data_IF_162335792113
#
_entry.id   IF_162335792113
#
_cell.length_a   1.000
_cell.length_b   1.000
_cell.length_c   1.000
_cell.angle_alpha   90.00
_cell.angle_beta   90.00
_cell.angle_gamma   90.00
#
_symmetry.space_group_name_H-M   'P 1'
#
loop_
_entity.id
_entity.type
_entity.pdbx_description
1 polymer ?
#
# COMPACT_ATOMS: atom_id res chain seq x y z
N UNK A 1 16.18 -15.02 -12.26
CA UNK A 1 15.67 -13.61 -12.72
C UNK A 1 14.30 -13.17 -12.30
N UNK A 2 14.44 -11.72 -12.21
CA UNK A 2 13.63 -10.45 -11.70
C UNK A 2 12.66 -11.18 -12.29
N UNK A 3 11.10 -11.31 -11.28
CA UNK A 3 9.75 -12.06 -11.67
C UNK A 3 9.29 -10.34 -12.37
N UNK A 4 8.53 -10.49 -13.46
CA UNK A 4 8.01 -9.71 -13.60
C UNK A 4 6.26 -9.50 -14.13
N UNK A 5 5.65 -8.36 -13.76
CA UNK A 5 4.38 -8.47 -14.05
C UNK A 5 3.92 -7.46 -15.10
N UNK A 6 2.36 -7.73 -15.73
CA UNK A 6 2.07 -6.40 -16.03
C UNK A 6 1.10 -5.55 -15.10
N UNK A 7 0.55 -4.27 -15.11
CA UNK A 7 -0.43 -4.06 -15.07
C UNK A 7 -1.83 -4.25 -15.35
N UNK A 8 -2.81 -4.19 -14.64
CA UNK A 8 -4.37 -4.13 -14.99
C UNK A 8 -4.29 -3.58 -16.37
N UNK A 9 -5.12 -3.71 -17.33
CA UNK A 9 -5.82 -2.95 -18.30
C UNK A 9 -6.15 -1.86 -17.94
N UNK A 10 -7.23 -1.54 -17.48
CA UNK A 10 -7.49 0.00 -17.09
C UNK A 10 -6.60 1.05 -16.30
N UNK A 11 -5.25 0.36 -15.78
CA UNK A 11 -4.48 1.38 -15.27
C UNK A 11 -3.79 1.99 -15.78
N UNK A 12 -3.50 3.49 -15.44
CA UNK A 12 -3.19 4.50 -16.66
C UNK A 12 -1.78 4.07 -17.36
N UNK A 13 -0.70 3.27 -16.48
CA UNK A 13 0.81 2.79 -17.51
C UNK A 13 0.64 1.48 -18.00
N UNK A 14 -0.37 0.36 -18.25
CA UNK A 14 -0.65 -0.55 -18.33
C UNK A 14 -0.12 -0.85 -19.64
N UNK A 15 0.06 0.00 -21.02
CA UNK A 15 0.86 0.27 -22.13
C UNK A 15 2.21 -0.01 -22.04
N UNK A 16 2.59 1.44 -21.34
CA UNK A 16 4.44 2.10 -21.16
C UNK A 16 4.88 1.02 -20.02
N UNK A 17 4.02 0.27 -18.76
CA UNK A 17 5.61 0.09 -17.59
C UNK A 17 5.02 -0.96 -17.30
N UNK A 18 5.78 -1.86 -17.07
CA UNK A 18 6.15 -3.18 -16.14
C UNK A 18 6.57 -3.08 -14.73
N UNK A 19 5.71 -3.89 -13.62
CA UNK A 19 5.98 -4.16 -12.62
C UNK A 19 7.22 -5.03 -12.17
N UNK A 20 8.24 -4.96 -11.76
CA UNK A 20 9.01 -5.94 -10.97
C UNK A 20 9.81 -6.51 -10.02
N UNK A 21 9.52 -7.49 -9.34
CA UNK A 21 9.39 -7.96 -7.95
C UNK A 21 11.35 -7.77 -7.64
N UNK A 22 11.42 -7.15 -6.57
CA UNK A 22 12.97 -7.58 -6.58
C UNK A 22 13.35 -9.11 -6.08
N UNK A 23 14.44 -9.47 -6.86
CA UNK A 23 15.53 -11.19 -6.57
C UNK A 23 15.59 -10.64 -4.91
N UNK A 24 15.62 -10.08 -4.19
CA UNK A 24 15.96 -10.12 -2.60
C UNK A 24 14.91 -9.59 -1.55
N UNK A 25 14.68 -9.82 -0.52
CA UNK A 25 13.80 -9.04 0.07
C UNK A 25 14.51 -7.83 0.92
N UNK A 26 13.91 -6.35 0.98
CA UNK A 26 14.52 -5.61 1.49
C UNK A 26 13.54 -4.69 2.32
N UNK A 27 13.70 -4.23 3.21
CA UNK A 27 12.80 -3.40 4.68
C UNK A 27 12.92 -1.94 3.57
N UNK A 28 11.69 -1.59 3.12
CA UNK A 28 11.64 -0.27 2.47
C UNK A 28 11.67 0.95 3.57
N UNK A 29 13.11 1.67 2.59
CA UNK A 29 13.03 3.03 3.72
C UNK A 29 11.84 4.00 3.34
N UNK A 30 10.53 4.26 4.18
CA UNK A 30 9.96 5.29 3.73
C UNK A 30 10.25 6.67 3.61
N UNK A 31 10.43 7.51 2.61
CA UNK A 31 10.53 9.02 2.09
C UNK A 31 9.37 9.92 2.33
N UNK A 32 9.50 10.58 3.62
CA UNK A 32 8.26 11.57 3.83
C UNK A 32 8.29 11.91 4.92
N UNK A 33 6.67 12.64 5.24
CA UNK A 33 6.58 12.69 6.47
C UNK A 33 7.38 12.13 8.15
N UNK A 34 6.87 11.88 8.96
CA UNK A 34 7.07 11.12 9.72
C UNK A 34 6.01 10.20 10.23
N UNK A 35 5.73 9.06 10.35
CA UNK A 35 4.34 8.29 10.70
C UNK A 35 4.27 8.84 12.29
N UNK A 36 2.85 8.90 12.48
CA UNK A 36 2.56 9.69 13.60
C UNK A 36 2.51 8.28 14.69
N UNK A 37 2.49 9.00 15.95
CA UNK A 37 2.69 7.94 17.29
C UNK A 37 1.07 7.63 17.39
N UNK A 38 1.13 6.17 17.34
CA UNK A 38 -0.09 5.16 17.48
C UNK A 38 -1.04 5.66 19.00
N UNK A 39 0.51 5.80 19.89
CA UNK A 39 -0.26 5.44 21.45
C UNK A 39 -1.41 6.73 22.41
N UNK A 40 -1.04 8.09 21.01
CA UNK A 40 -1.46 9.83 21.73
C UNK A 40 -2.98 9.93 20.60
N UNK A 41 -3.83 9.82 21.07
CA UNK A 41 -5.79 10.03 20.85
C UNK A 41 -5.38 10.60 19.79
N UNK A 42 -4.54 11.75 20.06
CA UNK A 42 -4.89 12.80 18.75
C UNK A 42 -4.10 13.06 17.51
N UNK A 43 -3.53 11.35 17.66
CA UNK A 43 -2.44 11.05 16.13
C UNK A 43 -2.93 9.84 15.91
N UNK A 44 -3.75 8.66 16.67
CA UNK A 44 -3.85 7.97 16.64
C UNK A 44 -4.80 7.72 15.22
N UNK A 45 -6.29 8.12 14.70
CA UNK A 45 -6.48 8.05 13.11
C UNK A 45 -5.50 8.85 12.46
N UNK A 46 -4.53 9.60 12.62
CA UNK A 46 -3.59 9.80 11.42
C UNK A 46 -2.51 8.82 10.91
N UNK A 47 -2.60 7.72 12.24
CA UNK A 47 -1.43 6.76 12.25
C UNK A 47 -2.22 5.67 11.60
N UNK A 48 -3.66 5.84 11.67
CA UNK A 48 -4.14 4.40 11.24
C UNK A 48 -4.39 4.55 9.63
N UNK A 49 -4.64 5.76 8.72
CA UNK A 49 -4.79 6.71 7.49
C UNK A 49 -3.31 6.09 7.36
N UNK A 50 -2.47 6.82 7.99
CA UNK A 50 -0.75 6.50 7.18
C UNK A 50 -0.41 5.00 7.13
N UNK A 51 -0.67 3.92 7.55
CA UNK A 51 -0.75 2.52 8.08
C UNK A 51 -1.46 1.99 7.12
N UNK A 52 -2.96 2.44 6.91
CA UNK A 52 -3.53 2.14 5.54
C UNK A 52 -2.91 2.13 4.11
N UNK A 53 -2.77 3.62 4.03
CA UNK A 53 -2.16 3.51 2.63
C UNK A 53 -0.43 3.07 2.54
N UNK A 54 0.33 2.86 3.56
CA UNK A 54 1.45 2.34 3.07
C UNK A 54 1.27 0.76 2.89
N UNK A 55 0.15 -0.28 3.32
CA UNK A 55 -0.16 -1.55 3.29
C UNK A 55 -1.45 -2.01 2.50
N UNK A 56 -1.20 -3.16 1.68
CA UNK A 56 -1.71 -3.51 0.48
C UNK A 56 -2.48 -3.06 -0.22
N UNK A 57 -2.86 -2.90 -1.59
CA UNK A 57 -3.48 -1.96 -2.42
C UNK A 57 -5.37 -2.26 -2.13
N UNK A 58 -5.38 -1.81 -0.77
CA UNK A 58 -6.77 -1.16 -0.82
C UNK A 58 -7.27 -0.42 -2.26
N UNK A 59 -8.42 -0.86 -3.02
CA UNK A 59 -8.87 -0.49 -3.96
C UNK A 59 -9.86 0.28 -3.50
N UNK A 60 -10.38 -0.40 -2.66
CA UNK A 60 -12.27 -0.41 -2.15
C UNK A 60 -12.26 -0.03 -0.85
N UNK A 61 -13.24 0.37 0.03
CA UNK A 61 -13.94 0.15 1.01
C UNK A 61 -13.44 -1.53 1.69
N UNK A 62 -14.04 -2.10 0.79
CA UNK A 62 -14.38 -3.44 1.00
C UNK A 62 -13.24 -4.28 0.98
N UNK A 63 -11.89 -3.35 0.62
CA UNK A 63 -10.63 -4.40 0.81
C UNK A 63 -10.55 -4.68 2.40
N UNK A 64 -10.81 -3.63 3.14
CA UNK A 64 -10.52 -2.76 4.27
C UNK A 64 -11.52 -3.85 5.49
N UNK A 65 -13.04 -4.38 4.93
CA UNK A 65 -13.57 -4.92 5.91
C UNK A 65 -13.40 -6.58 5.76
N UNK A 66 -13.37 -7.27 6.78
CA UNK A 66 -14.22 -8.54 7.04
C UNK A 66 -14.87 -8.90 6.09
N UNK A 67 -14.87 -9.84 5.28
CA UNK A 67 -16.07 -10.67 4.41
C UNK A 67 -17.39 -10.55 5.08
N UNK A 68 -17.51 -10.47 6.22
CA UNK A 68 -18.93 -10.54 7.34
C UNK A 68 -18.94 -8.90 7.97
N UNK A 69 -18.74 -7.68 7.58
CA UNK A 69 -18.29 -6.62 7.90
C UNK A 69 -19.53 -5.72 7.33
N UNK A 70 -20.34 -5.63 6.98
CA UNK A 70 -21.14 -4.28 6.40
C UNK A 70 -21.30 -2.86 6.83
#
# INVERSE_FOLDING_TARGET
MNERHTFDSVHPQSTSHLIMKRSIPVVPVLIGPQIPRHEREETHERYCRALLTLFVPWRSVQDLCALNET
#
